data_IF_105700167630
#
_entry.id   IF_105700167630
#
_cell.length_a   1.000
_cell.length_b   1.000
_cell.length_c   1.000
_cell.angle_alpha   90.00
_cell.angle_beta   90.00
_cell.angle_gamma   90.00
#
_symmetry.space_group_name_H-M   'P 1'
#
loop_
_entity.id
_entity.type
_entity.pdbx_description
1 polymer ?
#
# COMPACT_ATOMS: atom_id res chain seq x y z
N UNK A 1 10.80 4.20 20.06
CA UNK A 1 9.75 5.07 20.97
C UNK A 1 9.32 6.28 20.67
N UNK A 2 8.36 7.03 20.38
CA UNK A 2 8.40 8.05 20.14
C UNK A 2 7.38 8.73 21.79
N UNK A 3 7.93 9.62 22.39
CA UNK A 3 7.05 10.52 23.39
C UNK A 3 7.05 11.73 22.67
N UNK A 4 5.85 12.07 23.22
CA UNK A 4 4.64 13.70 22.85
C UNK A 4 5.80 14.65 24.18
N UNK A 5 6.51 15.48 23.45
CA UNK A 5 6.79 16.70 24.68
C UNK A 5 6.47 17.69 24.12
N UNK A 6 5.04 18.57 24.77
CA UNK A 6 4.87 19.77 24.62
C UNK A 6 5.85 20.94 24.50
N UNK A 7 6.19 21.71 24.09
CA UNK A 7 7.13 22.85 23.84
C UNK A 7 6.24 24.09 24.19
N UNK A 8 6.27 24.44 25.58
CA UNK A 8 6.52 26.36 25.31
C UNK A 8 7.45 27.29 24.81
N UNK A 9 7.45 27.90 24.66
CA UNK A 9 8.06 29.22 24.07
C UNK A 9 8.57 30.29 24.70
N UNK A 10 9.73 30.51 24.75
CA UNK A 10 10.49 31.03 25.83
C UNK A 10 10.26 32.94 25.36
N UNK A 11 9.82 33.27 26.84
CA UNK A 11 9.30 34.46 27.35
C UNK A 11 9.18 35.73 26.25
N UNK A 12 8.60 36.67 25.87
CA UNK A 12 8.23 37.91 25.17
C UNK A 12 8.01 38.57 26.44
N UNK A 13 8.45 39.90 25.96
CA UNK A 13 8.19 41.00 26.60
C UNK A 13 7.00 42.07 26.59
N UNK A 14 6.84 42.76 27.56
CA UNK A 14 4.66 42.95 27.43
C UNK A 14 5.10 44.22 26.74
N UNK A 15 3.58 44.57 26.10
CA UNK A 15 3.10 45.39 25.31
C UNK A 15 1.29 45.01 24.87
N UNK A 16 0.84 45.69 25.29
CA UNK A 16 -0.67 45.98 24.90
C UNK A 16 -2.10 44.92 25.31
N UNK A 17 -2.76 45.14 25.94
CA UNK A 17 -4.10 44.32 25.96
C UNK A 17 -5.01 44.57 24.48
N UNK A 18 -5.32 43.35 24.36
CA UNK A 18 -7.14 43.60 23.55
C UNK A 18 -7.88 42.15 23.89
N UNK A 19 -9.16 42.11 24.03
CA UNK A 19 -9.82 41.10 24.65
C UNK A 19 -9.66 40.01 24.40
N UNK A 20 -9.94 39.35 25.14
CA UNK A 20 -9.47 37.39 24.49
C UNK A 20 -10.98 36.92 24.06
N UNK A 21 -10.15 36.76 22.60
CA UNK A 21 -10.69 35.77 22.00
C UNK A 21 -10.27 34.43 22.38
N UNK A 22 -10.75 33.76 22.56
CA UNK A 22 -10.17 31.69 23.11
C UNK A 22 -9.51 31.86 21.48
N UNK A 23 -8.31 31.65 21.44
CA UNK A 23 -8.21 30.64 20.69
C UNK A 23 -7.54 29.21 21.14
N UNK A 24 -8.56 28.33 20.14
CA UNK A 24 -8.09 26.99 20.42
C UNK A 24 -6.42 26.79 19.41
N UNK A 25 -5.34 27.06 20.50
CA UNK A 25 -4.44 26.69 19.42
C UNK A 25 -4.67 25.29 19.05
N UNK A 26 -4.25 24.88 17.70
CA UNK A 26 -3.85 23.77 17.42
C UNK A 26 -2.39 23.48 17.63
N UNK A 27 -2.15 23.13 19.01
CA UNK A 27 -0.80 21.99 18.64
C UNK A 27 -0.59 21.42 17.92
N UNK A 28 0.32 22.01 16.54
CA UNK A 28 1.07 21.13 15.60
C UNK A 28 1.98 20.28 16.30
N UNK A 29 1.57 18.86 16.88
CA UNK A 29 2.31 18.34 17.70
C UNK A 29 3.36 17.76 16.07
N UNK A 30 4.50 18.45 16.12
CA UNK A 30 6.03 18.58 15.37
C UNK A 30 6.55 16.72 16.68
N UNK A 31 6.28 15.74 15.60
CA UNK A 31 6.55 14.68 16.24
C UNK A 31 8.58 14.60 15.56
N UNK A 32 9.39 15.08 16.98
CA UNK A 32 10.55 15.22 16.84
C UNK A 32 11.10 13.43 17.33
N UNK A 33 12.19 13.07 16.14
CA UNK A 33 12.82 11.83 16.97
C UNK A 33 13.41 12.12 17.27
N UNK A 34 12.98 10.72 18.74
CA UNK A 34 13.88 10.88 19.98
C UNK A 34 15.13 9.93 19.17
N UNK A 35 16.30 10.44 19.74
CA UNK A 35 17.34 9.54 20.22
C UNK A 35 17.42 9.17 21.41
N UNK A 36 17.15 8.02 21.15
CA UNK A 36 17.68 6.56 22.89
C UNK A 36 18.60 6.32 22.94
N UNK A 37 19.02 6.00 23.86
CA UNK A 37 20.37 5.01 24.37
C UNK A 37 20.62 4.06 23.72
N UNK A 38 19.84 3.28 23.32
CA UNK A 38 19.51 2.17 22.76
C UNK A 38 19.39 2.35 20.70
N UNK A 39 20.44 1.76 20.29
CA UNK A 39 20.39 1.77 18.87
C UNK A 39 19.33 0.74 18.64
N UNK A 40 19.04 1.12 16.85
CA UNK A 40 17.95 0.68 16.09
C UNK A 40 18.32 -1.02 15.86
N UNK A 41 19.33 -1.72 16.11
CA UNK A 41 19.65 -3.09 16.29
C UNK A 41 19.36 -3.76 17.58
N UNK A 42 20.18 -3.41 18.37
CA UNK A 42 19.84 -3.73 19.67
C UNK A 42 17.96 -3.85 20.13
N UNK A 43 17.37 -2.64 19.96
CA UNK A 43 15.73 -2.35 19.77
C UNK A 43 15.05 -3.44 18.73
N UNK A 44 15.60 -4.16 17.73
CA UNK A 44 15.54 -4.90 16.60
C UNK A 44 15.70 -6.56 17.24
N UNK A 45 16.54 -6.49 18.31
CA UNK A 45 16.60 -8.07 18.47
C UNK A 45 15.57 -8.53 20.05
N UNK A 46 15.39 -7.40 20.67
CA UNK A 46 14.93 -7.36 21.33
C UNK A 46 13.32 -7.79 21.08
N UNK A 47 12.93 -7.24 20.18
CA UNK A 47 11.36 -7.27 19.36
C UNK A 47 11.30 -9.04 18.37
N UNK A 48 12.79 -9.03 17.89
CA UNK A 48 12.91 -10.12 17.55
C UNK A 48 12.63 -11.40 18.92
N UNK A 49 13.35 -11.30 19.99
CA UNK A 49 12.89 -12.15 20.97
C UNK A 49 11.59 -12.22 21.48
N UNK A 50 10.77 -10.96 21.30
CA UNK A 50 9.66 -11.31 21.87
C UNK A 50 8.51 -12.21 20.55
N UNK A 51 9.07 -11.97 19.64
CA UNK A 51 8.47 -12.51 18.39
C UNK A 51 8.62 -13.77 18.46
N UNK A 52 9.91 -14.49 18.71
CA UNK A 52 10.07 -16.00 18.70
C UNK A 52 9.67 -16.65 20.40
N UNK A 53 9.28 -15.79 20.86
CA UNK A 53 8.49 -16.12 22.13
C UNK A 53 7.51 -16.55 22.45
N UNK A 54 6.57 -15.22 21.90
CA UNK A 54 5.17 -15.23 21.48
C UNK A 54 4.25 -16.06 20.92
N UNK A 55 5.24 -16.31 19.38
CA UNK A 55 4.25 -16.97 18.52
C UNK A 55 5.11 -17.99 17.90
N UNK A 56 3.97 -19.01 17.22
CA UNK A 56 4.35 -20.27 16.88
C UNK A 56 4.81 -20.56 16.24
N UNK A 57 4.51 -19.93 14.98
CA UNK A 57 4.60 -20.27 13.51
C UNK A 57 4.86 -18.90 13.08
N UNK A 58 6.31 -18.70 12.58
CA UNK A 58 6.44 -17.32 12.07
C UNK A 58 7.03 -17.44 10.44
N UNK A 59 6.62 -16.67 9.56
CA UNK A 59 7.16 -16.77 8.34
C UNK A 59 7.65 -15.46 7.74
N UNK A 60 8.28 -14.55 6.99
CA UNK A 60 9.05 -13.39 6.57
C UNK A 60 8.24 -14.08 4.89
N UNK A 61 7.78 -12.31 4.71
CA UNK A 61 7.42 -12.24 3.11
C UNK A 61 8.87 -11.18 2.68
N UNK A 62 9.46 -11.80 1.54
CA UNK A 62 10.56 -11.70 0.87
C UNK A 62 10.04 -11.23 -0.37
N UNK A 63 10.29 -9.50 -0.96
CA UNK A 63 9.93 -8.85 -1.72
C UNK A 63 10.96 -8.86 -2.89
N UNK A 64 12.37 -9.40 -2.37
CA UNK A 64 13.59 -9.42 -2.99
C UNK A 64 13.90 -7.25 -3.14
N UNK A 65 13.70 -6.75 -2.03
CA UNK A 65 13.48 -5.28 -1.87
C UNK A 65 15.05 -5.85 -0.60
N UNK A 66 15.75 -4.45 -0.58
CA UNK A 66 16.84 -4.65 0.21
C UNK A 66 16.17 -4.57 1.98
N UNK A 67 15.00 -3.51 2.81
CA UNK A 67 14.70 -3.98 3.46
C UNK A 67 13.96 -5.59 3.68
N UNK A 68 13.01 -6.18 3.08
CA UNK A 68 13.11 -7.68 3.40
C UNK A 68 14.50 -8.58 3.42
N UNK A 69 15.43 -7.89 2.12
CA UNK A 69 16.36 -8.54 1.94
C UNK A 69 17.33 -8.82 3.48
N UNK A 70 17.87 -7.46 4.03
CA UNK A 70 18.04 -7.78 5.22
C UNK A 70 17.24 -8.14 6.30
N UNK A 71 16.24 -7.98 6.51
CA UNK A 71 15.37 -8.65 7.75
C UNK A 71 15.31 -10.14 7.62
N UNK A 72 15.56 -10.84 6.36
CA UNK A 72 15.68 -11.91 6.21
C UNK A 72 16.59 -12.73 6.70
N UNK A 73 17.85 -11.74 6.66
CA UNK A 73 19.43 -12.34 6.66
C UNK A 73 19.41 -11.90 8.13
N UNK A 74 19.00 -11.10 8.76
CA UNK A 74 18.60 -10.86 10.75
C UNK A 74 18.28 -11.54 11.36
N UNK A 75 17.01 -12.22 10.99
CA UNK A 75 16.38 -12.95 11.40
C UNK A 75 16.31 -14.52 11.51
N UNK A 76 17.21 -15.07 10.02
CA UNK A 76 17.96 -16.00 10.19
C UNK A 76 19.21 -16.07 11.09
N UNK A 77 20.02 -15.08 11.05
CA UNK A 77 21.05 -15.18 12.23
C UNK A 77 20.46 -15.47 13.39
N UNK A 78 19.53 -14.84 13.91
CA UNK A 78 18.88 -14.35 15.10
C UNK A 78 18.19 -15.96 15.30
N UNK A 79 17.87 -16.27 14.45
CA UNK A 79 16.77 -17.94 14.75
C UNK A 79 17.90 -19.13 15.02
N UNK A 80 18.99 -18.77 13.97
CA UNK A 80 19.95 -19.90 14.03
C UNK A 80 20.72 -20.27 15.67
N UNK A 81 21.14 -18.74 15.94
CA UNK A 81 21.69 -18.54 17.56
C UNK A 81 20.90 -18.85 18.41
N UNK A 82 19.65 -18.33 18.78
CA UNK A 82 18.61 -18.53 19.73
C UNK A 82 17.70 -19.74 19.63
N UNK A 83 17.05 -19.33 18.72
CA UNK A 83 15.84 -20.86 18.24
C UNK A 83 16.24 -21.83 17.27
N UNK A 84 17.60 -22.62 17.22
CA UNK A 84 17.57 -23.41 16.22
C UNK A 84 16.65 -24.79 15.76
N UNK A 85 15.62 -24.56 16.91
CA UNK A 85 14.81 -25.66 16.34
C UNK A 85 13.34 -24.86 15.59
N UNK A 86 13.56 -23.59 15.87
CA UNK A 86 11.99 -22.94 15.77
C UNK A 86 11.85 -22.72 13.78
N UNK A 87 10.77 -23.69 12.80
CA UNK A 87 10.98 -23.51 11.91
C UNK A 87 10.45 -22.26 11.17
N UNK A 88 11.00 -21.70 10.30
CA UNK A 88 10.45 -20.75 9.68
C UNK A 88 10.11 -20.52 7.78
N UNK A 89 8.89 -20.13 7.68
CA UNK A 89 8.44 -20.09 6.43
C UNK A 89 9.36 -18.70 5.48
N UNK A 90 9.53 -18.94 4.55
CA UNK A 90 9.95 -17.89 3.76
C UNK A 90 8.95 -17.64 2.35
N UNK A 91 8.08 -16.66 1.90
CA UNK A 91 6.89 -16.80 1.22
C UNK A 91 7.58 -15.21 0.23
N UNK A 92 7.64 -16.02 -0.80
CA UNK A 92 7.95 -14.94 -2.03
C UNK A 92 7.03 -14.53 -3.02
N UNK A 93 5.90 -13.46 -3.11
CA UNK A 93 5.31 -13.39 -4.10
C UNK A 93 5.71 -12.91 -5.48
N UNK A 94 5.10 -13.57 -6.33
CA UNK A 94 6.06 -13.68 -7.63
C UNK A 94 5.22 -12.72 -8.60
N UNK A 95 5.38 -11.41 -8.98
CA UNK A 95 4.48 -10.55 -10.16
C UNK A 95 5.14 -11.42 -11.59
N UNK A 96 6.00 -11.65 -12.02
CA UNK A 96 6.43 -11.93 -13.28
C UNK A 96 6.85 -11.03 -13.84
N UNK A 97 6.56 -9.62 -13.85
CA UNK A 97 7.36 -8.59 -14.38
C UNK A 97 8.30 -8.38 -13.51
N UNK A 98 9.63 -8.47 -13.16
CA UNK A 98 10.42 -7.80 -12.55
C UNK A 98 12.21 -7.56 -13.65
N UNK A 99 13.10 -6.79 -12.78
CA UNK A 99 14.08 -7.34 -13.67
C UNK A 99 14.70 -8.11 -13.40
N UNK A 100 15.62 -8.51 -14.36
CA UNK A 100 16.09 -9.90 -14.49
C UNK A 100 17.36 -9.98 -12.98
N UNK A 101 18.40 -9.15 -12.94
CA UNK A 101 18.79 -8.95 -11.75
C UNK A 101 18.44 -9.33 -10.34
N UNK A 102 16.87 -8.63 -10.25
CA UNK A 102 16.01 -9.12 -9.01
C UNK A 102 15.64 -10.28 -8.95
N UNK A 103 15.41 -11.03 -10.06
CA UNK A 103 14.82 -12.32 -10.52
C UNK A 103 16.37 -12.85 -9.95
N UNK A 104 17.47 -13.26 -10.16
CA UNK A 104 18.62 -13.40 -9.93
C UNK A 104 18.91 -13.48 -8.54
N UNK A 105 18.76 -12.37 -7.95
CA UNK A 105 18.90 -12.17 -6.38
C UNK A 105 18.18 -12.70 -5.52
N UNK A 106 16.29 -12.94 -6.15
CA UNK A 106 15.52 -13.86 -5.40
C UNK A 106 15.95 -15.36 -5.38
N UNK A 107 16.51 -15.86 -6.80
CA UNK A 107 16.46 -17.40 -6.87
C UNK A 107 18.13 -17.54 -6.21
N UNK A 108 19.20 -16.86 -5.82
CA UNK A 108 20.26 -17.10 -5.60
C UNK A 108 20.11 -17.34 -3.64
N UNK A 109 19.12 -16.14 -3.47
CA UNK A 109 18.59 -15.99 -2.06
C UNK A 109 17.70 -17.34 -1.51
N UNK A 110 16.67 -17.78 -2.52
CA UNK A 110 16.45 -19.50 -2.51
C UNK A 110 17.05 -20.40 -1.94
N UNK A 111 17.87 -20.41 -3.59
CA UNK A 111 19.26 -21.62 -3.13
C UNK A 111 20.05 -21.36 -1.77
N UNK A 112 20.38 -20.04 -1.40
CA UNK A 112 21.22 -20.26 0.07
C UNK A 112 20.40 -20.92 1.32
N UNK A 113 19.37 -20.44 1.08
CA UNK A 113 18.18 -20.82 2.60
C UNK A 113 17.15 -21.85 2.31
N UNK A 114 17.34 -22.60 1.46
CA UNK A 114 16.30 -24.08 1.20
C UNK A 114 16.19 -24.41 2.28
N UNK A 115 17.51 -25.30 2.50
CA UNK A 115 18.01 -26.55 3.37
C UNK A 115 17.60 -26.09 4.96
N UNK A 116 17.72 -24.61 5.34
CA UNK A 116 17.15 -23.55 6.41
C UNK A 116 15.79 -23.55 6.67
N UNK A 117 15.07 -23.13 5.80
CA UNK A 117 13.30 -22.83 6.13
C UNK A 117 12.17 -23.28 4.94
N UNK A 118 11.04 -23.01 5.52
CA UNK A 118 10.14 -23.92 4.35
C UNK A 118 9.80 -23.01 3.53
N UNK A 119 10.87 -22.99 1.92
CA UNK A 119 10.66 -21.86 1.18
C UNK A 119 9.47 -21.99 0.11
N UNK A 120 8.50 -20.86 0.03
CA UNK A 120 7.52 -20.90 -1.06
C UNK A 120 7.58 -19.36 -1.71
N UNK A 121 8.17 -20.22 -3.16
CA UNK A 121 8.00 -19.13 -4.32
C UNK A 121 6.72 -18.99 -4.58
N UNK A 122 5.97 -18.12 -5.03
CA UNK A 122 4.61 -18.31 -5.17
C UNK A 122 4.36 -17.36 -6.87
N UNK A 123 4.24 -18.65 -7.58
CA UNK A 123 4.29 -18.24 -8.93
C UNK A 123 2.63 -18.31 -9.59
N UNK A 124 1.42 -17.23 -8.61
CA UNK A 124 -0.05 -17.61 -8.59
C UNK A 124 -0.73 -16.58 -9.41
N UNK A 125 -1.87 -16.94 -10.56
CA UNK A 125 -2.25 -16.06 -10.96
C UNK A 125 -3.00 -14.97 -10.04
N UNK A 126 -2.41 -13.87 -10.01
CA UNK A 126 -3.18 -12.87 -9.40
C UNK A 126 -3.94 -10.93 -9.86
N UNK A 127 -4.95 -10.67 -9.91
CA UNK A 127 -4.98 -9.36 -10.12
C UNK A 127 -4.03 -8.45 -9.61
N UNK A 128 -3.37 -8.06 -10.10
CA UNK A 128 -2.60 -6.74 -10.30
C UNK A 128 -2.95 -5.19 -10.56
N UNK A 129 -3.17 -4.30 -9.78
CA UNK A 129 -3.45 -3.12 -10.37
C UNK A 129 -2.35 -2.30 -11.46
N UNK A 130 -2.96 -1.63 -12.32
CA UNK A 130 -1.94 -1.18 -13.27
C UNK A 130 -2.54 0.16 -12.99
N UNK A 131 -1.44 0.98 -13.28
CA UNK A 131 -1.52 2.33 -13.05
C UNK A 131 -1.47 3.16 -14.67
N UNK A 132 -0.83 2.30 -15.58
CA UNK A 132 -0.60 2.60 -16.29
C UNK A 132 -1.25 2.69 -18.15
N UNK A 133 -2.40 1.52 -18.24
CA UNK A 133 -3.68 0.99 -19.17
C UNK A 133 -4.73 2.09 -18.61
N UNK A 134 -5.06 2.89 -19.75
CA UNK A 134 -6.46 3.29 -20.02
C UNK A 134 -7.26 2.17 -20.07
N UNK A 135 -7.43 1.32 -20.76
CA UNK A 135 -8.04 0.10 -21.04
C UNK A 135 -8.06 -1.11 -19.93
N UNK A 136 -7.39 -1.52 -19.32
CA UNK A 136 -7.10 -2.32 -18.18
C UNK A 136 -7.01 -2.16 -17.10
N UNK A 137 -7.82 -2.01 -16.02
CA UNK A 137 -7.65 -2.14 -14.16
C UNK A 137 -6.84 -3.21 -13.89
N UNK A 138 -6.53 -4.10 -14.25
CA UNK A 138 -5.77 -5.72 -14.02
C UNK A 138 -4.95 -5.57 -14.65
N UNK A 139 -4.04 -6.43 -14.54
CA UNK A 139 -3.15 -7.36 -15.42
C UNK A 139 -3.29 -8.28 -14.02
N UNK A 140 -2.25 -10.04 -14.83
CA UNK A 140 -2.47 -11.06 -14.16
C UNK A 140 -1.24 -11.76 -14.48
N UNK A 141 -0.48 -11.58 -13.42
CA UNK A 141 1.04 -12.19 -13.59
C UNK A 141 0.82 -13.70 -13.92
N UNK A 142 1.81 -14.49 -14.15
CA UNK A 142 1.50 -16.11 -14.06
C UNK A 142 0.09 -16.51 -14.65
N UNK A 143 -0.55 -15.56 -15.49
CA UNK A 143 -2.00 -16.10 -16.11
C UNK A 143 -1.43 -17.04 -17.53
N UNK A 144 -2.08 -18.29 -17.05
CA UNK A 144 -2.33 -19.72 -17.70
C UNK A 144 -2.66 -19.25 -18.83
N UNK A 145 -3.67 -18.75 -19.60
CA UNK A 145 -4.51 -18.21 -20.60
C UNK A 145 -3.23 -17.39 -21.50
N UNK A 146 -2.22 -17.12 -20.64
CA UNK A 146 -1.35 -15.80 -21.60
C UNK A 146 0.25 -16.61 -21.52
N UNK A 147 0.14 -17.70 -21.52
CA UNK A 147 1.67 -18.35 -21.38
C UNK A 147 2.41 -17.46 -22.53
N UNK A 148 2.00 -17.22 -23.64
CA UNK A 148 2.98 -16.63 -24.62
C UNK A 148 3.35 -15.37 -24.73
N UNK A 149 2.60 -14.51 -23.55
CA UNK A 149 3.23 -13.28 -23.46
C UNK A 149 3.57 -12.68 -22.16
N UNK A 150 4.15 -14.16 -21.27
CA UNK A 150 4.82 -13.57 -19.72
C UNK A 150 6.06 -13.17 -20.08
N UNK A 151 6.33 -12.23 -19.11
CA UNK A 151 7.47 -11.44 -19.26
C UNK A 151 8.72 -12.51 -19.32
N UNK A 152 8.97 -13.41 -18.80
CA UNK A 152 9.81 -14.28 -18.45
C UNK A 152 9.35 -15.90 -18.24
N UNK A 153 10.21 -17.10 -18.41
CA UNK A 153 9.54 -18.22 -17.71
C UNK A 153 10.09 -18.43 -16.35
N UNK A 154 9.04 -18.92 -15.90
CA UNK A 154 8.44 -19.57 -14.80
C UNK A 154 9.46 -20.41 -13.87
N UNK A 155 9.84 -19.97 -12.55
CA UNK A 155 11.69 -21.08 -12.44
C UNK A 155 10.74 -22.23 -11.61
N UNK A 156 11.62 -23.01 -12.33
CA UNK A 156 11.83 -24.68 -12.32
C UNK A 156 12.60 -25.37 -11.06
N UNK A 157 11.76 -24.93 -10.09
CA UNK A 157 12.38 -25.12 -8.58
C UNK A 157 11.46 -25.92 -7.71
N UNK A 158 11.74 -26.96 -7.02
CA UNK A 158 11.32 -27.48 -6.14
C UNK A 158 10.41 -26.78 -5.10
N UNK A 159 10.25 -25.53 -4.81
CA UNK A 159 10.15 -24.66 -4.03
C UNK A 159 9.29 -23.68 -4.76
N UNK A 160 8.84 -23.56 -6.18
CA UNK A 160 7.99 -23.22 -6.84
C UNK A 160 6.41 -23.68 -6.73
N UNK A 161 5.52 -22.82 -6.30
CA UNK A 161 4.08 -22.79 -5.98
C UNK A 161 3.37 -22.22 -7.34
N UNK A 162 2.97 -23.09 -8.35
CA UNK A 162 1.93 -22.96 -9.35
C UNK A 162 0.94 -23.11 -9.60
N UNK A 163 0.04 -23.29 -10.58
CA UNK A 163 -1.55 -23.77 -10.29
C UNK A 163 -1.88 -25.47 -10.23
N UNK A 164 0.05 -25.67 -10.76
CA UNK A 164 -0.10 -27.83 -10.61
C UNK A 164 0.03 -28.23 -9.44
N UNK A 165 0.57 -27.40 -8.82
CA UNK A 165 1.26 -27.56 -7.06
C UNK A 165 1.14 -27.23 -6.25
N UNK A 166 -0.33 -26.17 -6.50
CA UNK A 166 -0.55 -25.19 -5.50
C UNK A 166 -1.30 -26.02 -4.00
N UNK A 167 -0.45 -25.59 -2.82
CA UNK A 167 -0.83 -26.08 -1.39
C UNK A 167 -1.79 -25.41 -0.87
N UNK A 168 -1.73 -24.11 -1.33
CA UNK A 168 -2.67 -23.21 -0.49
C UNK A 168 -3.85 -22.85 -0.54
N UNK A 169 -4.61 -23.89 0.13
CA UNK A 169 -6.37 -24.33 -0.09
C UNK A 169 -7.09 -23.25 0.12
N UNK A 170 -6.68 -21.98 0.36
CA UNK A 170 -7.58 -20.60 0.53
C UNK A 170 -7.19 -20.02 -0.61
N UNK A 171 -6.71 -20.01 -1.65
CA UNK A 171 -6.25 -19.38 -3.22
C UNK A 171 -7.13 -19.42 -3.63
N UNK A 172 -7.76 -18.75 -4.59
CA UNK A 172 -8.74 -18.75 -5.44
C UNK A 172 -8.11 -17.93 -6.91
N UNK A 173 -8.36 -18.63 -7.74
CA UNK A 173 -7.84 -17.92 -8.98
C UNK A 173 -7.84 -16.74 -9.46
N UNK A 174 -7.16 -16.06 -9.58
CA UNK A 174 -7.25 -14.75 -9.92
C UNK A 174 -7.80 -13.62 -9.12
N UNK A 175 -7.52 -14.00 -7.52
CA UNK A 175 -7.73 -12.86 -6.59
C UNK A 175 -6.92 -11.73 -6.06
N UNK A 176 -7.49 -11.20 -5.80
CA UNK A 176 -6.58 -10.07 -5.55
C UNK A 176 -4.98 -10.15 -4.97
N UNK A 177 -4.01 -9.42 -5.50
CA UNK A 177 -2.26 -9.34 -4.52
C UNK A 177 -2.33 -9.50 -3.15
N UNK A 178 -3.43 -8.52 -2.96
CA UNK A 178 -3.36 -8.19 -1.40
C UNK A 178 -4.12 -9.51 -0.32
N UNK A 179 -4.85 -10.07 -1.34
CA UNK A 179 -5.40 -10.91 -0.70
C UNK A 179 -4.89 -12.12 -0.88
N UNK A 180 -4.38 -12.61 -1.92
CA UNK A 180 -3.20 -13.58 -2.15
C UNK A 180 -2.23 -13.92 -0.64
N UNK A 181 -1.33 -12.52 -0.20
CA UNK A 181 -0.16 -12.62 0.62
C UNK A 181 -1.17 -12.88 1.74
N UNK A 182 -2.48 -12.41 2.25
CA UNK A 182 -3.56 -12.32 3.48
C UNK A 182 -3.94 -13.96 3.35
N UNK A 183 -4.42 -14.39 2.25
CA UNK A 183 -4.96 -15.97 2.65
C UNK A 183 -3.74 -16.93 2.37
N UNK A 184 -2.63 -16.55 2.16
CA UNK A 184 -0.84 -17.65 2.24
C UNK A 184 -1.07 -17.06 3.84
N UNK A 185 -1.04 -16.41 4.78
CA UNK A 185 -0.85 -16.15 5.93
C UNK A 185 -2.13 -17.29 6.91
N UNK A 186 -3.17 -17.31 6.64
CA UNK A 186 -4.14 -17.67 6.98
C UNK A 186 -4.03 -19.46 6.41
N UNK A 187 -3.44 -19.97 5.71
CA UNK A 187 -3.20 -21.10 5.24
C UNK A 187 -2.10 -21.80 5.73
N UNK A 188 -0.75 -21.13 6.38
CA UNK A 188 0.36 -21.05 6.19
C UNK A 188 0.10 -21.59 8.54
N UNK A 189 -0.99 -20.75 9.01
CA UNK A 189 -1.32 -21.13 9.96
C UNK A 189 -2.20 -22.33 10.10
N UNK A 190 -3.20 -22.28 9.16
CA UNK A 190 -3.79 -23.95 9.49
C UNK A 190 -2.75 -25.37 9.04
N UNK A 191 -2.04 -24.97 8.01
CA UNK A 191 -1.07 -26.34 7.93
C UNK A 191 -0.05 -26.44 9.19
N UNK A 192 0.07 -25.39 9.87
CA UNK A 192 1.11 -25.30 11.12
C UNK A 192 0.86 -25.41 12.34
N UNK A 193 -0.95 -26.55 12.69
CA UNK A 193 -1.16 -27.04 13.39
C UNK A 193 -2.59 -25.52 14.13
N UNK A 194 -2.68 -24.69 13.16
CA UNK A 194 -3.63 -23.65 13.52
C UNK A 194 -3.54 -22.80 14.81
N UNK A 195 -2.08 -22.94 15.32
CA UNK A 195 -1.46 -21.72 16.32
C UNK A 195 -1.22 -20.34 15.83
N UNK A 196 -0.76 -19.92 16.96
CA UNK A 196 -0.47 -18.41 16.79
C UNK A 196 0.50 -18.06 15.63
N UNK A 197 0.33 -17.30 14.48
CA UNK A 197 1.48 -17.15 13.59
C UNK A 197 1.36 -15.67 13.16
N UNK A 198 2.26 -15.68 12.54
CA UNK A 198 3.17 -13.85 12.11
C UNK A 198 3.60 -14.03 11.19
N UNK A 199 3.55 -13.02 10.33
CA UNK A 199 4.41 -12.50 9.09
C UNK A 199 5.34 -11.33 9.44
N UNK A 200 6.93 -11.63 9.19
CA UNK A 200 7.05 -10.49 9.13
C UNK A 200 7.64 -9.77 8.20
N UNK A 201 7.71 -8.66 8.19
CA UNK A 201 7.47 -7.57 6.95
C UNK A 201 8.79 -6.59 7.04
N UNK A 202 9.38 -6.02 5.82
CA UNK A 202 10.62 -4.99 5.98
C UNK A 202 9.94 -3.76 5.63
N UNK A 203 9.00 -3.73 6.34
CA UNK A 203 8.34 -2.45 6.24
C UNK A 203 8.39 -1.18 7.38
N UNK A 204 8.94 -0.12 6.79
CA UNK A 204 9.64 1.09 8.23
C UNK A 204 8.41 2.34 8.14
N UNK A 205 8.55 2.89 8.78
CA UNK A 205 8.24 4.18 9.21
C UNK A 205 8.42 4.81 8.45
N UNK A 206 9.71 5.07 7.97
CA UNK A 206 10.55 6.72 6.87
C UNK A 206 10.31 6.60 5.78
N UNK A 207 9.31 5.27 5.29
CA UNK A 207 9.18 5.59 3.54
C UNK A 207 8.46 6.15 2.78
N UNK A 208 6.54 6.24 4.04
CA UNK A 208 6.02 7.44 3.89
C UNK A 208 4.99 7.20 4.86
N UNK A 209 4.39 8.83 4.53
CA UNK A 209 3.19 9.45 5.50
C UNK A 209 2.40 8.43 5.83
N UNK A 210 1.87 7.29 5.12
CA UNK A 210 1.19 6.52 5.13
C UNK A 210 1.55 5.63 6.12
N UNK A 211 2.71 5.14 5.98
CA UNK A 211 3.43 3.99 6.43
C UNK A 211 3.52 4.56 8.23
N UNK A 212 4.00 5.53 8.13
CA UNK A 212 3.94 6.36 9.49
C UNK A 212 2.44 6.23 9.98
N UNK A 213 1.74 6.74 9.16
CA UNK A 213 -0.26 7.03 10.47
C UNK A 213 0.50 5.40 10.74
N UNK A 214 -0.07 4.44 9.86
CA UNK A 214 -0.04 3.02 10.46
C UNK A 214 -0.27 2.93 11.62
N UNK A 215 1.44 2.97 11.88
CA UNK A 215 2.37 2.55 13.08
C UNK A 215 1.72 3.79 14.49
N UNK A 216 0.89 4.54 14.01
CA UNK A 216 0.17 5.62 15.09
C UNK A 216 -0.33 5.05 15.66
N UNK A 217 -1.34 4.10 14.84
CA UNK A 217 -2.78 3.27 15.14
C UNK A 217 -2.36 2.47 16.31
N UNK A 218 -2.23 3.00 17.42
CA UNK A 218 -2.57 1.87 18.23
C UNK A 218 -3.27 0.96 18.84
N UNK A 219 -4.51 1.05 18.32
CA UNK A 219 -6.01 0.52 18.16
C UNK A 219 -5.86 -1.25 17.82
N UNK A 220 -5.14 -1.26 17.20
CA UNK A 220 -4.99 -2.51 16.25
C UNK A 220 -3.34 -3.18 16.28
N UNK A 221 -2.57 -2.96 17.35
CA UNK A 221 -1.66 -3.05 18.01
C UNK A 221 -1.87 -4.79 18.51
N UNK A 222 -0.90 -5.49 18.95
CA UNK A 222 -0.79 -6.31 20.00
C UNK A 222 -0.31 -6.34 21.15
N UNK A 223 -0.95 -6.32 22.10
CA UNK A 223 -0.31 -6.43 23.12
C UNK A 223 0.47 -4.81 23.59
N UNK A 224 -0.28 -3.92 22.43
CA UNK A 224 0.17 -1.93 22.54
C UNK A 224 1.40 -1.89 21.66
N UNK A 225 2.11 -3.33 21.29
CA UNK A 225 2.98 -2.92 20.49
C UNK A 225 2.88 -2.34 18.92
N UNK A 226 2.50 -1.06 18.75
CA UNK A 226 2.58 -0.84 17.56
C UNK A 226 2.98 -1.33 16.28
N UNK A 227 4.17 -1.86 16.07
CA UNK A 227 4.24 -2.61 15.04
C UNK A 227 4.26 -3.70 14.56
N UNK A 228 3.24 -4.46 15.31
CA UNK A 228 2.27 -5.47 15.27
C UNK A 228 0.71 -5.28 15.03
N UNK A 229 0.09 -5.64 13.82
CA UNK A 229 -1.20 -5.42 13.07
C UNK A 229 -1.57 -6.74 13.17
N UNK A 230 -3.06 -6.93 13.64
CA UNK A 230 -3.93 -8.26 13.00
C UNK A 230 -4.06 -8.17 11.68
N UNK A 231 -4.17 -9.38 11.10
CA UNK A 231 -4.58 -9.60 10.07
C UNK A 231 -5.62 -10.52 9.44
N UNK A 232 -5.69 -11.59 10.71
CA UNK A 232 -6.73 -12.63 10.69
C UNK A 232 -6.97 -13.12 12.48
N UNK A 233 -8.05 -13.47 12.54
CA UNK A 233 -7.98 -14.36 13.97
C UNK A 233 -6.47 -15.17 13.51
N UNK A 234 -5.40 -15.26 14.93
CA UNK A 234 -4.57 -15.55 15.66
C UNK A 234 -3.75 -15.45 13.80
N UNK A 235 -3.62 -14.62 13.12
CA UNK A 235 -2.71 -13.77 12.57
C UNK A 235 -2.59 -12.53 12.28
N UNK A 236 -0.97 -12.80 12.61
CA UNK A 236 -0.42 -11.24 12.69
C UNK A 236 0.35 -10.71 11.50
N UNK A 237 1.04 -9.31 11.12
CA UNK A 237 1.66 -9.09 10.54
C UNK A 237 2.62 -8.16 11.76
N UNK A 238 3.94 -8.14 11.56
CA UNK A 238 4.87 -7.54 12.27
C UNK A 238 5.74 -7.12 11.55
N UNK A 239 6.18 -5.82 12.03
CA UNK A 239 7.41 -4.88 11.12
C UNK A 239 8.45 -4.68 12.06
N UNK A 240 9.71 -5.53 12.11
CA UNK A 240 10.45 -5.13 13.78
C UNK A 240 11.40 -4.34 12.93
N UNK A 241 11.58 -3.69 11.59
CA UNK A 241 12.26 -2.81 11.57
C UNK A 241 11.63 -1.48 11.15
N UNK A 242 10.19 -1.09 11.76
CA UNK A 242 9.60 -0.28 11.62
C UNK A 242 10.39 1.38 11.89
N UNK A 243 11.55 1.72 12.56
CA UNK A 243 11.95 2.57 13.12
C UNK A 243 13.24 2.39 12.53
N UNK A 244 13.63 2.08 11.71
CA UNK A 244 14.95 2.05 10.54
C UNK A 244 14.74 2.71 9.69
N UNK A 245 16.27 3.64 9.20
CA UNK A 245 16.45 4.77 8.79
C UNK A 245 16.60 4.18 7.36
N UNK A 246 16.72 4.72 6.22
CA UNK A 246 17.53 3.64 5.06
C UNK A 246 18.70 3.53 5.08
N UNK A 247 19.28 4.64 5.79
CA UNK A 247 21.14 4.47 6.38
C UNK A 247 21.20 3.25 6.92
N UNK A 248 20.34 3.38 8.09
CA UNK A 248 20.46 1.98 9.11
C UNK A 248 20.60 0.51 8.35
N UNK A 249 19.69 0.58 6.81
CA UNK A 249 19.52 -0.94 6.31
C UNK A 249 20.96 -0.67 5.46
N UNK A 250 21.32 0.15 5.02
CA UNK A 250 22.76 0.13 4.23
C UNK A 250 24.07 -0.20 5.38
N UNK A 251 23.75 0.58 6.63
CA UNK A 251 25.06 0.48 7.43
C UNK A 251 24.96 -1.39 7.40
N UNK A 252 23.82 -1.36 8.62
CA UNK A 252 23.57 -3.23 8.68
C UNK A 252 23.86 -3.88 7.18
N UNK A 253 23.37 -3.91 6.30
CA UNK A 253 24.12 -4.75 5.03
C UNK A 253 25.61 -4.52 4.69
N UNK A 254 26.27 -3.44 4.52
CA UNK A 254 27.67 -3.24 4.61
C UNK A 254 28.31 -4.31 5.69
N UNK A 255 27.84 -3.67 7.15
CA UNK A 255 28.43 -4.39 8.75
C UNK A 255 28.25 -5.78 8.97
N UNK A 256 27.29 -6.30 8.29
CA UNK A 256 26.97 -7.57 8.27
C UNK A 256 27.70 -8.38 6.93
N UNK A 257 27.94 -8.03 6.01
CA UNK A 257 28.97 -8.67 4.84
C UNK A 257 27.64 -9.38 3.69
N UNK A 258 26.04 -9.32 4.14
CA UNK A 258 25.10 -9.88 3.28
C UNK A 258 24.83 -9.13 1.89
N UNK A 259 24.41 -10.56 1.41
CA UNK A 259 24.16 -10.14 -0.11
C UNK A 259 22.69 -9.49 -0.28
N UNK A 260 22.84 -8.25 -0.92
CA UNK A 260 21.43 -7.63 -1.60
C UNK A 260 21.34 -7.55 -2.89
N UNK A 261 20.51 -6.90 -3.66
CA UNK A 261 19.89 -6.81 -4.32
C UNK A 261 20.10 -5.71 -5.44
N UNK A 262 21.31 -5.84 -6.44
CA UNK A 262 22.42 -5.26 -7.39
C UNK A 262 21.78 -4.36 -8.22
N UNK A 263 20.26 -4.57 -8.20
CA UNK A 263 19.09 -3.61 -9.24
C UNK A 263 19.68 -2.18 -8.34
N UNK A 264 19.55 -2.12 -7.17
CA UNK A 264 19.93 -0.21 -6.38
C UNK A 264 21.48 -0.33 -6.45
N UNK A 265 22.15 -0.55 -6.73
CA UNK A 265 23.58 -0.14 -7.59
C UNK A 265 23.60 0.76 -9.32
N UNK A 266 22.37 -0.21 -10.05
CA UNK A 266 22.14 0.21 -10.99
C UNK A 266 21.65 1.27 -11.19
N UNK A 267 19.98 1.39 -10.20
CA UNK A 267 19.34 2.77 -9.93
C UNK A 267 20.15 4.01 -9.91
N UNK A 268 20.88 3.95 -8.66
CA UNK A 268 22.51 4.69 -8.61
C UNK A 268 23.29 5.38 -9.47
N UNK A 269 23.71 4.29 -10.60
CA UNK A 269 24.59 4.44 -11.15
C UNK A 269 23.40 5.14 -12.29
N UNK A 270 22.56 4.91 -12.40
CA UNK A 270 20.95 5.84 -13.55
C UNK A 270 20.65 7.63 -12.76
N UNK A 271 21.44 7.71 -11.73
CA UNK A 271 20.85 8.96 -10.81
C UNK A 271 19.71 8.92 -10.34
N UNK A 272 18.78 7.61 -9.45
CA UNK A 272 18.01 7.84 -9.40
C UNK A 272 18.47 8.09 -7.25
N UNK A 273 18.06 9.01 -6.78
CA UNK A 273 18.02 9.04 -5.21
C UNK A 273 17.48 7.94 -4.43
N UNK A 274 17.93 7.62 -3.39
CA UNK A 274 17.80 6.47 -2.27
C UNK A 274 16.27 6.60 -2.14
N UNK A 275 15.55 7.51 -1.91
CA UNK A 275 13.76 7.77 -1.35
C UNK A 275 13.20 6.88 -3.11
N UNK A 276 13.63 6.98 -4.30
CA UNK A 276 13.47 6.59 -5.65
C UNK A 276 13.50 5.49 -5.59
N UNK A 277 14.15 4.23 -5.25
CA UNK A 277 14.74 3.27 -5.35
C UNK A 277 13.60 2.27 -4.72
N UNK A 278 13.00 1.36 -5.61
CA UNK A 278 12.14 0.58 -5.10
C UNK A 278 11.95 -0.70 -5.96
N UNK A 279 11.93 -1.79 -5.65
CA UNK A 279 11.70 -3.45 -6.25
C UNK A 279 9.91 -3.48 -6.32
N UNK A 280 9.79 -2.90 -7.03
CA UNK A 280 7.97 -3.35 -7.15
C UNK A 280 7.28 -3.01 -8.51
N UNK A 281 6.60 -4.14 -8.86
CA UNK A 281 5.97 -3.86 -10.16
C UNK A 281 5.74 -3.05 -11.23
N UNK A 282 6.43 -2.91 -12.40
CA UNK A 282 6.45 -2.32 -13.31
C UNK A 282 5.42 -1.39 -13.45
N UNK A 283 4.28 -1.98 -13.47
CA UNK A 283 2.58 -0.98 -13.96
C UNK A 283 2.30 -0.81 -12.76
N UNK A 284 2.49 -0.45 -11.58
CA UNK A 284 2.42 0.44 -10.36
C UNK A 284 2.18 1.46 -10.27
N UNK A 285 1.71 2.61 -9.40
CA UNK A 285 1.76 3.78 -9.24
C UNK A 285 3.31 4.31 -8.98
N UNK A 286 3.96 3.56 -8.12
CA UNK A 286 5.02 3.73 -7.39
C UNK A 286 6.00 3.43 -8.88
N UNK A 287 5.92 2.67 -9.96
CA UNK A 287 7.14 2.65 -10.51
C UNK A 287 6.87 3.40 -11.76
N UNK A 288 6.01 3.83 -12.34
CA UNK A 288 6.22 4.73 -13.22
C UNK A 288 7.33 5.72 -13.51
N UNK A 289 7.70 6.22 -12.42
CA UNK A 289 8.69 7.25 -12.88
C UNK A 289 10.35 6.35 -13.06
N UNK A 290 10.31 4.74 -12.61
CA UNK A 290 11.75 4.42 -13.24
C UNK A 290 11.23 3.03 -14.07
N UNK A 291 10.28 3.37 -14.95
CA UNK A 291 9.53 2.46 -15.97
C UNK A 291 10.57 2.66 -17.14
N UNK A 292 10.87 3.44 -17.19
CA UNK A 292 12.10 4.45 -18.59
C UNK A 292 13.08 3.56 -18.55
N UNK A 293 13.93 3.23 -17.44
CA UNK A 293 15.16 2.72 -16.44
C UNK A 293 14.79 1.17 -17.70
N UNK A 294 13.69 0.48 -17.47
CA UNK A 294 13.84 -1.13 -17.95
C UNK A 294 14.79 -1.20 -19.26
N UNK A 295 14.48 0.22 -19.86
CA UNK A 295 15.23 0.06 -21.65
C UNK A 295 16.98 0.43 -21.66
N UNK A 296 17.21 0.57 -20.66
CA UNK A 296 18.54 0.85 -20.60
C UNK A 296 19.25 -0.16 -19.39
N UNK A 297 18.83 -0.63 -18.33
CA UNK A 297 18.93 -1.64 -17.56
C UNK A 297 18.52 -2.86 -17.58
N UNK A 298 17.45 -3.30 -18.85
CA UNK A 298 17.12 -4.28 -18.75
C UNK A 298 16.18 -4.30 -20.05
N UNK A 299 17.11 -4.62 -21.63
CA UNK A 299 15.93 -4.09 -22.73
C UNK A 299 15.33 -5.41 -23.02
N UNK A 300 15.44 -6.32 -23.02
CA UNK A 300 14.96 -7.79 -23.32
C UNK A 300 13.78 -7.94 -22.34
N UNK A 301 13.67 -7.73 -20.95
CA UNK A 301 12.67 -7.23 -20.48
C UNK A 301 11.56 -6.54 -20.79
N UNK A 302 11.99 -5.36 -21.39
CA UNK A 302 11.35 -4.24 -21.17
C UNK A 302 10.94 -4.55 -22.58
N UNK A 303 11.56 -5.47 -23.69
CA UNK A 303 10.52 -5.33 -25.03
C UNK A 303 9.55 -6.63 -25.18
N UNK A 304 9.60 -7.22 -23.95
CA UNK A 304 8.44 -8.24 -23.45
C UNK A 304 7.43 -7.07 -22.30
N UNK A 305 7.80 -6.29 -21.74
CA UNK A 305 6.69 -5.45 -20.67
C UNK A 305 5.89 -4.11 -21.61
N UNK A 306 6.38 -4.19 -22.65
CA UNK A 306 5.46 -3.01 -23.77
C UNK A 306 4.17 -3.92 -24.30
N UNK A 307 4.42 -5.34 -24.42
CA UNK A 307 3.32 -6.13 -25.11
C UNK A 307 2.60 -6.73 -23.64
N UNK A 308 2.96 -6.69 -22.73
CA UNK A 308 2.28 -7.46 -21.21
C UNK A 308 1.43 -6.61 -20.89
N UNK A 309 1.36 -5.13 -20.81
CA UNK A 309 0.52 -4.02 -20.55
C UNK A 309 0.12 -3.22 -21.61
N UNK A 310 -0.81 -2.66 -22.08
CA UNK A 310 -0.96 -1.83 -22.96
C UNK A 310 -0.70 -0.19 -22.64
N UNK A 311 -0.08 0.54 -22.73
CA UNK A 311 0.43 2.04 -22.47
C UNK A 311 1.43 1.50 -21.64
N UNK A 312 2.58 0.80 -21.61
CA UNK A 312 3.35 0.56 -20.97
C UNK A 312 4.45 1.53 -21.78
N UNK A 313 4.20 1.29 -22.90
CA UNK A 313 5.66 2.34 -23.85
C UNK A 313 5.38 3.83 -23.23
N UNK A 314 3.68 4.09 -23.79
CA UNK A 314 3.41 5.42 -23.93
C UNK A 314 4.03 5.52 -22.47
N UNK A 315 3.53 5.36 -21.70
CA UNK A 315 3.59 5.37 -19.75
C UNK A 315 5.06 5.96 -19.54
N UNK A 316 6.83 4.97 -20.42
CA UNK A 316 7.38 5.41 -19.98
C UNK A 316 8.19 6.52 -20.65
N UNK A 317 7.38 6.81 -22.29
CA UNK A 317 7.88 7.70 -22.81
C UNK A 317 7.27 9.26 -21.68
N UNK A 318 6.10 9.40 -22.10
CA UNK A 318 5.40 10.69 -21.41
C UNK A 318 5.03 10.56 -19.62
N UNK A 319 5.80 9.43 -18.66
CA UNK A 319 5.04 9.26 -17.67
C UNK A 319 5.70 10.45 -16.63
N UNK A 320 6.72 11.20 -17.11
CA UNK A 320 7.12 12.75 -16.46
C UNK A 320 6.54 13.45 -16.68
N UNK A 321 5.57 13.46 -17.65
CA UNK A 321 5.09 14.82 -18.41
C UNK A 321 3.94 14.91 -17.77
N UNK A 322 3.27 15.84 -18.27
CA UNK A 322 1.46 16.65 -18.04
C UNK A 322 1.04 15.21 -18.98
N UNK A 323 1.31 14.71 -19.88
CA UNK A 323 0.02 13.93 -20.87
C UNK A 323 0.04 12.65 -20.07
N UNK A 324 0.56 12.08 -18.70
CA UNK A 324 0.17 10.90 -17.82
C UNK A 324 -0.32 11.73 -16.63
N UNK A 325 -0.69 13.10 -16.57
CA UNK A 325 -1.38 13.52 -15.37
C UNK A 325 -0.55 13.93 -14.18
N UNK A 326 0.67 13.62 -14.58
CA UNK A 326 1.70 13.59 -13.09
C UNK A 326 1.60 14.88 -12.21
N UNK A 327 1.60 16.25 -12.60
CA UNK A 327 2.18 17.23 -11.46
C UNK A 327 0.87 18.40 -11.54
N UNK A 328 0.55 18.97 -12.93
CA UNK A 328 -0.39 19.92 -12.51
C UNK A 328 -1.10 19.99 -13.92
N UNK A 329 -2.26 18.97 -13.60
CA UNK A 329 -3.27 19.39 -14.97
C UNK A 329 -4.26 20.29 -14.89
N UNK A 330 -4.08 20.99 -15.94
CA UNK A 330 -4.80 22.32 -16.11
C UNK A 330 -5.44 22.05 -17.23
N UNK A 331 -6.71 22.64 -16.93
CA UNK A 331 -8.16 22.86 -17.61
C UNK A 331 -7.97 23.54 -18.82
N UNK A 332 -8.21 22.56 -19.87
CA UNK A 332 -7.92 23.09 -21.02
C UNK A 332 -9.00 24.27 -21.45
N UNK A 333 -8.19 25.49 -22.04
CA UNK A 333 -9.02 26.98 -22.60
C UNK A 333 -10.50 26.09 -22.97
N UNK A 334 -11.70 26.89 -22.69
CA UNK A 334 -13.17 26.78 -22.92
C UNK A 334 -14.14 25.34 -22.08
N UNK A 335 -13.47 24.92 -21.58
CA UNK A 335 -13.58 23.92 -20.51
C UNK A 335 -13.90 24.09 -19.16
N UNK A 336 -15.19 23.59 -18.16
CA UNK A 336 -15.21 23.57 -17.38
C UNK A 336 -14.58 22.48 -16.57
N UNK A 337 -14.31 21.43 -15.53
CA UNK A 337 -14.36 20.73 -15.13
C UNK A 337 -15.26 19.52 -15.64
N UNK A 338 -16.47 19.98 -15.28
CA UNK A 338 -17.76 19.15 -15.40
C UNK A 338 -17.49 19.02 -16.76
N UNK A 339 -17.42 19.86 -18.02
CA UNK A 339 -17.61 19.52 -19.26
C UNK A 339 -16.00 18.85 -20.06
N UNK A 340 -15.02 19.12 -19.26
CA UNK A 340 -13.84 18.23 -19.90
C UNK A 340 -13.77 16.68 -19.33
N UNK A 341 -14.32 16.51 -17.85
CA UNK A 341 -14.78 15.40 -18.06
C UNK A 341 -15.56 14.54 -18.60
N UNK A 342 -16.42 14.78 -18.96
CA UNK A 342 -17.81 14.66 -20.17
C UNK A 342 -16.90 14.03 -21.17
N UNK A 343 -16.20 15.28 -21.60
CA UNK A 343 -15.29 14.59 -22.96
C UNK A 343 -14.57 13.57 -23.06
N UNK A 344 -13.91 13.64 -21.89
CA UNK A 344 -13.05 12.50 -21.36
C UNK A 344 -13.76 10.95 -21.26
N UNK A 345 -15.15 11.15 -20.92
CA UNK A 345 -15.62 10.38 -20.49
C UNK A 345 -15.96 9.64 -21.61
N UNK A 346 -16.29 10.54 -23.50
CA UNK A 346 -16.29 9.76 -24.05
C UNK A 346 -15.42 9.36 -25.00
N UNK A 347 -14.59 9.67 -24.47
CA UNK A 347 -13.47 9.18 -25.33
C UNK A 347 -13.26 7.91 -24.73
N UNK A 348 -13.59 7.43 -23.54
CA UNK A 348 -13.03 5.91 -23.45
C UNK A 348 -14.06 4.58 -23.69
N UNK A 349 -13.03 3.69 -23.88
CA UNK A 349 -14.41 2.12 -24.14
C UNK A 349 -14.96 1.83 -23.41
N UNK A 350 -16.05 1.47 -23.67
CA UNK A 350 -17.96 1.23 -22.84
C UNK A 350 -17.60 0.58 -21.33
N UNK A 351 -16.62 -0.62 -21.69
CA UNK A 351 -16.28 -0.60 -19.92
C UNK A 351 -16.25 -0.24 -18.95
N UNK A 352 -15.10 1.01 -19.41
CA UNK A 352 -14.60 1.86 -18.60
C UNK A 352 -14.75 3.21 -18.15
N UNK A 353 -15.96 3.71 -19.56
CA UNK A 353 -16.57 4.74 -19.45
C UNK A 353 -17.91 4.15 -17.97
N UNK A 354 -18.49 3.10 -18.29
CA UNK A 354 -19.57 3.07 -17.46
C UNK A 354 -19.01 2.44 -16.03
N UNK A 355 -17.66 2.25 -15.54
CA UNK A 355 -17.07 1.92 -14.37
C UNK A 355 -16.77 3.51 -13.86
N UNK A 356 -16.83 4.42 -14.74
CA UNK A 356 -16.07 6.04 -14.17
C UNK A 356 -17.67 5.90 -13.86
N UNK A 357 -18.80 6.26 -14.76
CA UNK A 357 -20.27 6.52 -14.67
C UNK A 357 -20.82 6.61 -13.32
N UNK A 358 -20.79 5.27 -13.24
CA UNK A 358 -21.19 4.36 -12.10
C UNK A 358 -20.74 4.79 -10.98
N UNK A 359 -19.68 4.96 -11.14
CA UNK A 359 -19.05 5.63 -9.77
C UNK A 359 -19.21 6.87 -9.18
N UNK A 360 -19.30 7.86 -10.15
CA UNK A 360 -19.23 9.23 -10.24
C UNK A 360 -21.19 9.69 -9.69
N UNK A 361 -22.07 8.90 -10.26
CA UNK A 361 -23.63 8.75 -9.37
C UNK A 361 -23.76 8.28 -8.71
N UNK A 362 -22.84 7.47 -7.86
CA UNK A 362 -23.11 6.89 -6.96
C UNK A 362 -22.27 7.76 -5.70
N UNK A 363 -20.99 8.48 -6.19
CA UNK A 363 -20.54 9.77 -5.20
C UNK A 363 -21.79 11.05 -5.27
N UNK A 364 -21.86 11.45 -6.27
CA UNK A 364 -22.85 12.38 -6.27
C UNK A 364 -24.26 11.94 -5.40
N UNK A 365 -25.02 10.86 -5.77
CA UNK A 365 -26.11 10.32 -5.10
C UNK A 365 -25.57 10.64 -3.00
N UNK A 366 -24.35 10.19 -3.32
CA UNK A 366 -24.34 9.95 -1.40
C UNK A 366 -24.29 11.43 -1.00
N UNK A 367 -23.86 12.35 -1.25
CA UNK A 367 -23.10 13.76 -1.11
C UNK A 367 -24.62 14.13 -1.33
N UNK A 368 -25.76 14.25 -2.09
CA UNK A 368 -27.13 14.84 -1.85
C UNK A 368 -27.99 13.92 -0.76
N UNK A 369 -27.60 12.87 -0.30
CA UNK A 369 -28.69 11.98 0.00
C UNK A 369 -28.27 11.51 1.56
N UNK A 370 -27.10 11.38 1.58
CA UNK A 370 -26.66 11.05 2.56
C UNK A 370 -25.59 11.79 3.71
N UNK A 371 -24.65 12.33 2.72
CA UNK A 371 -23.56 13.18 3.06
C UNK A 371 -22.96 12.93 3.55
N UNK A 372 -21.29 13.66 3.61
CA UNK A 372 -20.09 13.31 4.49
C UNK A 372 -19.75 13.99 5.56
N UNK A 373 -19.12 13.31 6.23
CA UNK A 373 -18.54 14.07 7.63
C UNK A 373 -17.44 14.91 7.42
N UNK A 374 -17.30 16.05 7.60
CA UNK A 374 -16.15 17.20 7.42
C UNK A 374 -15.91 17.38 9.07
N UNK A 375 -14.36 18.59 9.10
CA UNK A 375 -14.32 18.95 9.38
C UNK A 375 -14.58 20.41 10.42
N UNK A 376 -15.08 20.65 11.39
CA UNK A 376 -16.45 21.91 11.64
C UNK A 376 -15.40 23.02 11.25
N UNK A 377 -14.30 23.53 10.54
CA UNK A 377 -13.46 24.03 10.05
C UNK A 377 -13.46 24.63 8.57
N UNK A 378 -13.86 22.73 7.51
CA UNK A 378 -13.84 22.88 6.54
C UNK A 378 -14.98 23.25 6.46
N UNK A 379 -16.57 23.21 7.55
CA UNK A 379 -17.80 23.14 7.11
C UNK A 379 -18.32 24.78 7.04
N UNK A 380 -17.42 25.24 7.93
CA UNK A 380 -17.65 26.95 8.26
C UNK A 380 -16.90 27.77 6.90
N UNK A 381 -15.81 26.73 6.03
CA UNK A 381 -15.26 27.41 5.31
C UNK A 381 -16.12 27.37 3.40
N UNK A 382 -16.72 26.43 4.32
CA UNK A 382 -17.80 26.00 2.46
C UNK A 382 -19.16 27.15 2.45
N UNK A 383 -19.22 27.48 3.80
CA UNK A 383 -20.41 28.46 4.46
C UNK A 383 -19.88 29.52 4.10
N UNK A 384 -19.18 29.93 4.24
CA UNK A 384 -18.28 31.32 3.98
C UNK A 384 -18.22 31.92 2.64
N UNK A 385 -17.40 30.37 1.66
CA UNK A 385 -17.89 30.53 0.16
C UNK A 385 -18.84 30.66 -0.23
N UNK A 386 -20.40 30.57 0.48
CA UNK A 386 -21.88 30.10 0.11
C UNK A 386 -21.82 29.22 -0.44
N UNK A 387 -20.77 27.82 -0.47
CA UNK A 387 -21.36 26.57 -1.48
C UNK A 387 -22.89 26.36 -0.53
N UNK A 388 -23.57 25.40 -1.70
CA UNK A 388 -25.08 25.40 -1.49
C UNK A 388 -24.91 23.86 -0.64
N UNK A 389 -24.87 24.05 0.69
CA UNK A 389 -24.75 22.86 2.11
C UNK A 389 -25.59 22.59 2.63
N UNK A 390 -26.18 21.80 3.02
CA UNK A 390 -27.14 21.66 4.64
C UNK A 390 -26.25 20.58 5.53
N UNK A 391 -25.93 21.10 7.36
CA UNK A 391 -25.70 20.48 7.97
C UNK A 391 -26.74 18.79 7.93
N UNK A 392 -26.09 17.76 7.96
CA UNK A 392 -27.11 16.59 7.90
C UNK A 392 -26.97 15.71 9.31
N UNK A 393 -26.53 15.78 10.38
CA UNK A 393 -26.35 15.68 11.47
C UNK A 393 -24.96 15.05 11.65
N UNK A 394 -24.24 13.92 12.41
CA UNK A 394 -23.19 13.27 12.42
C UNK A 394 -23.04 11.93 11.45
N UNK A 395 -21.97 11.46 11.50
CA UNK A 395 -21.50 10.96 10.66
C UNK A 395 -20.97 9.91 11.86
N UNK A 396 -21.68 8.23 11.11
CA UNK A 396 -21.50 7.19 11.47
C UNK A 396 -20.42 6.26 10.95
N UNK A 397 -19.29 7.24 10.12
CA UNK A 397 -18.61 6.40 9.17
C UNK A 397 -17.15 7.30 9.46
N UNK A 398 -16.92 8.19 10.69
CA UNK A 398 -15.96 8.54 11.08
C UNK A 398 -16.15 8.45 12.92
N UNK A 399 -14.79 7.98 13.14
CA UNK A 399 -14.52 7.55 14.16
C UNK A 399 -14.80 8.76 15.51
N UNK A 400 -14.45 9.95 14.85
CA UNK A 400 -14.88 11.35 15.98
C UNK A 400 -16.05 12.11 15.60
N UNK A 401 -16.52 11.19 14.96
CA UNK A 401 -18.04 12.01 14.85
C UNK A 401 -18.56 13.18 14.11
N UNK A 402 -17.71 13.21 13.03
CA UNK A 402 -17.74 14.84 12.45
C UNK A 402 -19.00 15.08 11.74
N UNK A 403 -19.19 16.44 11.99
CA UNK A 403 -20.38 16.97 11.41
C UNK A 403 -20.24 16.61 9.91
N UNK A 404 -21.93 16.24 9.43
CA UNK A 404 -21.95 15.33 8.46
C UNK A 404 -22.76 16.64 7.58
N UNK A 405 -22.69 16.79 6.55
CA UNK A 405 -23.09 18.17 5.37
C UNK A 405 -23.46 17.06 3.97
N UNK A 406 -24.80 17.25 3.41
CA UNK A 406 -25.07 17.35 2.09
C UNK A 406 -24.99 18.58 1.08
N UNK A 407 -24.93 18.73 -0.11
CA UNK A 407 -25.37 19.56 -1.19
C UNK A 407 -26.40 19.58 -1.30
N UNK A 408 -27.20 20.81 -1.38
CA UNK A 408 -28.72 20.93 -1.38
C UNK A 408 -28.53 21.14 -3.15
N UNK A 409 -27.48 21.83 -3.84
CA UNK A 409 -27.25 22.23 -5.29
C UNK A 409 -26.19 21.40 -5.69
N UNK A 410 -25.75 21.52 -7.18
CA UNK A 410 -24.74 20.90 -7.63
C UNK A 410 -23.83 20.31 -7.12
N UNK A 411 -23.04 19.72 -7.21
CA UNK A 411 -21.75 19.45 -7.19
C UNK A 411 -20.81 20.66 -8.13
N UNK A 412 -19.87 21.15 -6.78
CA UNK A 412 -18.92 21.87 -7.15
C UNK A 412 -17.96 21.48 -8.56
N UNK A 413 -17.53 22.62 -9.28
CA UNK A 413 -16.39 22.32 -10.40
C UNK A 413 -15.24 22.02 -9.98
N UNK A 414 -15.17 22.51 -9.19
CA UNK A 414 -14.01 22.98 -8.45
C UNK A 414 -13.79 23.02 -6.97
N UNK A 415 -12.94 23.16 -6.12
CA UNK A 415 -13.02 23.47 -4.54
C UNK A 415 -11.11 23.94 -3.95
N UNK A 416 -10.90 24.67 -5.35
CA UNK A 416 -9.35 25.12 -5.23
C UNK A 416 -9.26 26.45 -4.02
N UNK A 417 -10.26 27.37 -3.48
CA UNK A 417 -10.75 28.25 -2.99
C UNK A 417 -10.79 27.43 -1.44
N UNK A 418 -10.72 26.21 -0.77
CA UNK A 418 -11.08 25.73 -0.02
C UNK A 418 -9.55 24.67 0.59
N UNK A 419 -9.13 25.50 1.65
CA UNK A 419 -7.73 24.75 2.21
C UNK A 419 -7.85 23.38 2.25
N UNK A 420 -8.41 23.08 2.43
CA UNK A 420 -8.57 21.34 2.97
C UNK A 420 -9.34 20.53 1.96
N UNK A 421 -9.80 20.42 0.81
CA UNK A 421 -10.43 19.77 -0.09
C UNK A 421 -10.48 18.91 -0.13
N UNK A 422 -9.92 17.92 -0.09
CA UNK A 422 -9.14 16.74 -0.16
C UNK A 422 -11.08 15.73 0.18
N UNK A 423 -11.69 15.69 0.60
CA UNK A 423 -12.55 15.18 1.41
C UNK A 423 -13.93 15.56 0.72
N UNK A 424 -13.65 16.87 -0.13
CA UNK A 424 -14.76 17.58 -0.71
C UNK A 424 -14.85 16.79 -2.32
N UNK A 425 -16.61 16.30 -2.73
CA UNK A 425 -16.80 16.01 -3.97
C UNK A 425 -16.60 17.57 -4.84
N UNK A 426 -15.66 16.84 -6.07
CA UNK A 426 -15.65 18.43 -7.20
C UNK A 426 -15.77 17.36 -8.56
N UNK A 427 -16.13 18.36 -9.62
CA UNK A 427 -16.11 17.58 -11.31
C UNK A 427 -14.61 17.62 -11.22
N UNK A 428 -13.49 18.18 -10.75
CA UNK A 428 -11.80 18.32 -10.82
C UNK A 428 -11.57 16.98 -10.26
N UNK A 429 -11.88 16.34 -9.14
CA UNK A 429 -11.51 15.61 -8.72
C UNK A 429 -12.02 14.36 -9.34
N UNK A 430 -13.01 14.12 -10.03
CA UNK A 430 -13.43 12.98 -10.57
C UNK A 430 -12.68 13.32 -12.50
N UNK A 431 -12.32 14.19 -12.90
CA UNK A 431 -11.73 14.37 -13.78
C UNK A 431 -10.27 13.63 -13.97
N UNK A 432 -9.74 13.79 -12.42
CA UNK A 432 -8.37 13.48 -12.37
C UNK A 432 -8.83 11.89 -11.92
N UNK A 433 -9.73 11.67 -11.31
CA UNK A 433 -9.72 9.93 -11.38
C UNK A 433 -9.67 9.15 -13.11
N UNK A 434 -10.07 9.89 -13.60
CA UNK A 434 -9.37 9.63 -14.82
C UNK A 434 -7.98 10.09 -15.89
N UNK A 435 -7.85 10.96 -15.53
CA UNK A 435 -6.74 11.48 -16.02
C UNK A 435 -5.66 10.49 -15.21
N UNK A 436 -5.49 10.07 -13.98
CA UNK A 436 -4.93 9.42 -13.16
C UNK A 436 -4.63 7.84 -13.42
N UNK A 437 -6.28 7.58 -14.45
CA UNK A 437 -6.14 6.03 -14.46
C UNK A 437 -6.51 5.68 -13.07
N UNK A 438 -7.19 6.30 -12.18
CA UNK A 438 -7.72 5.80 -10.86
C UNK A 438 -9.16 4.97 -10.97
N UNK A 439 -9.05 3.98 -11.68
CA UNK A 439 -10.58 3.24 -12.02
C UNK A 439 -11.29 2.86 -10.89
N UNK A 440 -10.77 3.31 -9.39
CA UNK A 440 -11.23 2.99 -8.52
C UNK A 440 -11.88 4.08 -7.92
N UNK A 441 -11.54 5.41 -8.19
CA UNK A 441 -11.88 6.53 -7.90
C UNK A 441 -11.70 6.81 -6.32
N UNK A 442 -10.05 6.28 -5.90
CA UNK A 442 -9.85 6.61 -4.51
C UNK A 442 -9.57 7.99 -4.68
N UNK A 443 -9.32 9.13 -5.32
CA UNK A 443 -9.24 10.67 -5.89
C UNK A 443 -10.50 10.97 -4.70
N UNK A 444 -11.46 10.00 -4.64
CA UNK A 444 -12.94 10.71 -4.59
C UNK A 444 -13.49 10.13 -3.31
N UNK A 445 -12.28 9.82 -2.58
CA UNK A 445 -12.92 8.82 -1.11
C UNK A 445 -13.24 7.38 -0.90
N UNK A 446 -13.35 7.29 -2.23
CA UNK A 446 -14.06 5.09 -2.69
C UNK A 446 -12.79 4.57 -1.94
N UNK A 447 -13.44 3.83 -0.68
CA UNK A 447 -13.17 2.59 -0.22
C UNK A 447 -13.76 1.58 -1.42
N UNK A 448 -13.59 0.34 -0.43
CA UNK A 448 -14.14 -0.79 -0.95
C UNK A 448 -15.50 -0.66 -1.58
N UNK A 449 -15.83 -0.76 -3.22
CA UNK A 449 -17.55 -0.97 -3.49
C UNK A 449 -18.09 -1.68 -2.26
N UNK A 450 -19.69 -1.73 -2.20
CA UNK A 450 -20.35 -2.68 -1.87
C UNK A 450 -20.50 -3.45 -1.92
N UNK A 451 -20.32 -4.15 -3.30
CA UNK A 451 -20.59 -5.19 -3.53
C UNK A 451 -18.99 -6.06 -3.40
N UNK A 452 -17.88 -4.98 -3.29
CA UNK A 452 -16.71 -5.97 -2.50
C UNK A 452 -17.13 -6.19 -1.01
N UNK A 453 -17.33 -4.78 -0.42
CA UNK A 453 -17.78 -5.09 1.25
C UNK A 453 -18.73 -6.05 1.42
N UNK A 454 -19.62 -6.19 0.35
CA UNK A 454 -20.92 -7.68 0.88
C UNK A 454 -20.30 -8.82 0.41
N UNK A 455 -19.05 -8.94 -0.13
CA UNK A 455 -18.62 -10.22 -0.73
C UNK A 455 -17.73 -10.36 0.15
N UNK A 456 -17.10 -9.68 1.38
CA UNK A 456 -16.53 -9.22 2.13
C UNK A 456 -17.21 -9.96 3.65
N UNK A 457 -18.30 -9.34 3.38
CA UNK A 457 -19.24 -9.76 4.68
C UNK A 457 -19.98 -11.29 4.18
N UNK A 458 -20.10 -11.55 2.86
CA UNK A 458 -20.49 -13.49 3.14
C UNK A 458 -19.41 -13.75 2.96
N UNK A 459 -18.23 -13.36 3.06
CA UNK A 459 -16.45 -13.79 3.23
C UNK A 459 -16.79 -14.83 4.88
N UNK A 460 -17.13 -13.05 5.62
CA UNK A 460 -17.12 -13.14 6.72
C UNK A 460 -17.91 -14.06 7.54
N UNK A 461 -19.07 -13.58 6.83
CA UNK A 461 -20.49 -14.72 7.85
C UNK A 461 -20.12 -16.24 7.57
N UNK A 462 -20.04 -16.73 6.20
CA UNK A 462 -19.36 -18.17 5.80
C UNK A 462 -18.14 -18.29 6.96
N UNK A 463 -17.20 -17.45 6.71
CA UNK A 463 -15.81 -17.98 7.83
C UNK A 463 -16.40 -18.33 9.41
N UNK A 464 -17.53 -17.25 9.85
CA UNK A 464 -18.05 -17.28 11.09
C UNK A 464 -18.51 -18.79 11.68
N UNK A 465 -19.47 -19.33 10.36
CA UNK A 465 -20.24 -20.16 10.74
C UNK A 465 -19.06 -21.68 10.36
N UNK A 466 -18.21 -21.71 9.43
CA UNK A 466 -17.05 -22.53 10.10
C UNK A 466 -16.65 -22.90 11.13
N UNK A 467 -16.17 -21.32 11.78
CA UNK A 467 -15.26 -20.95 12.81
C UNK A 467 -16.55 -21.58 14.35
N UNK A 468 -17.47 -21.63 13.88
CA UNK A 468 -18.84 -21.99 15.01
C UNK A 468 -19.03 -22.98 14.88
N UNK A 469 -18.80 -24.21 13.31
CA UNK A 469 -18.13 -25.61 13.52
C UNK A 469 -17.57 -26.30 13.84
N UNK A 470 -15.66 -25.45 14.08
CA UNK A 470 -14.50 -26.02 14.08
C UNK A 470 -15.14 -25.79 15.72
N UNK A 471 -15.31 -24.69 16.72
CA UNK A 471 -15.21 -24.69 18.09
C UNK A 471 -16.54 -25.57 18.85
N UNK A 472 -17.42 -26.07 17.89
CA UNK A 472 -18.24 -27.05 18.57
C UNK A 472 -18.22 -28.36 18.40
N UNK A 473 -16.89 -29.08 18.73
CA UNK A 473 -16.64 -30.43 19.00
C UNK A 473 -15.75 -30.05 19.99
#
# INVERSE_FOLDING_TARGET
MYKTVECSPPGAAPAFRMPAARSHSWSMVVMIKQHLKQNVYEAFLERLKFIFEEFDNIYISFSGGKDSGLLLNLVLDYRDRCFPQKALGVFHQDFEAQYTVTTEYVERTFERIKGRVEPYWVCLPMATRTALSSYEMYWYPWDDTRRDAWVREMPQKEYVVNLENNPISTYRYRMHQEDLAKQFGRWYRISHGGRKTVCLLGIRADESLQRYSGFLNKKFGYKDECWISKQFKDVWCASPLYDWSTSDIWHANYRFGYDYNRLYDLYYMAGLKPSQMRVASPFNDYSKDSLNLYRVIDPEVWTKLVGRVQGANFAAIYGHTKAMGYRNITLPEGHTWKSYTQFLLDTLPARLRNNYVKKFRTSIQFWHETGGGLDEAVIRELEAHGYPILRNGVSNYTRDKKSRIIFTGPIPDDTDDIKSSKDIPSWKRMCYCILKNDHNCRFMGFGLTRQQQRRIDIIRKKYKSVEAMENGV
#
